data_IF_440203638554
#
_entry.id   IF_440203638554
#
_cell.length_a   1.000
_cell.length_b   1.000
_cell.length_c   1.000
_cell.angle_alpha   90.00
_cell.angle_beta   90.00
_cell.angle_gamma   90.00
#
_symmetry.space_group_name_H-M   'P 1'
#
loop_
_entity.id
_entity.type
_entity.pdbx_description
1 polymer ?
#
# COMPACT_ATOMS: atom_id res chain seq x y z
N UNK A 1 -7.15 -4.81 -5.25
CA UNK A 1 -7.14 -5.41 -6.55
C UNK A 1 -7.28 -6.44 -7.26
N UNK A 2 -7.51 -6.95 -6.20
CA UNK A 2 -8.55 -8.33 -7.15
C UNK A 2 -9.93 -8.24 -7.40
N UNK A 3 -10.60 -7.39 -7.02
CA UNK A 3 -11.95 -7.21 -7.31
C UNK A 3 -12.45 -6.31 -8.34
N UNK A 4 -11.10 -4.96 -8.60
CA UNK A 4 -10.96 -4.18 -9.48
C UNK A 4 -9.65 -4.36 -10.54
N UNK A 5 -9.12 -5.22 -10.62
CA UNK A 5 -7.57 -5.07 -10.88
C UNK A 5 -6.48 -4.31 -10.69
N UNK A 6 -5.47 -3.48 -11.68
CA UNK A 6 -4.63 -2.93 -11.15
C UNK A 6 -5.08 -1.78 -12.28
N UNK A 7 -4.76 -0.17 -11.67
CA UNK A 7 -4.95 0.98 -12.48
C UNK A 7 -3.71 1.09 -13.35
N UNK A 8 -3.99 1.57 -14.41
CA UNK A 8 -2.62 1.82 -15.27
C UNK A 8 -1.19 3.00 -14.65
N UNK A 9 -2.47 3.56 -13.96
CA UNK A 9 -1.54 5.23 -13.20
C UNK A 9 -2.33 5.42 -12.19
N UNK A 10 -1.99 6.24 -11.27
CA UNK A 10 -1.95 7.04 -9.98
C UNK A 10 -1.42 8.47 -10.60
N UNK A 11 -2.56 9.37 -9.83
CA UNK A 11 -2.64 10.71 -10.04
C UNK A 11 -2.51 11.39 -8.37
N UNK A 12 -1.46 11.39 -7.91
CA UNK A 12 -0.97 11.53 -6.35
C UNK A 12 -0.48 13.11 -6.04
N UNK A 13 -0.84 13.26 -4.91
CA UNK A 13 -0.05 14.31 -4.14
C UNK A 13 1.78 14.31 -3.76
N UNK A 14 2.01 15.25 -3.23
CA UNK A 14 3.47 15.07 -2.55
C UNK A 14 3.43 14.66 -1.19
N UNK A 15 2.34 14.08 -0.80
CA UNK A 15 2.26 13.96 0.66
C UNK A 15 3.77 12.59 0.60
N UNK A 16 3.60 12.53 1.93
CA UNK A 16 5.46 11.57 2.09
C UNK A 16 4.98 9.63 2.16
N UNK A 17 3.69 9.52 2.52
CA UNK A 17 3.26 8.07 1.71
C UNK A 17 3.28 7.98 -0.12
N UNK A 18 3.30 8.89 -0.57
CA UNK A 18 3.95 8.43 -1.98
C UNK A 18 4.80 9.24 -2.55
N UNK A 19 5.66 9.88 -1.81
CA UNK A 19 6.82 10.42 -2.39
C UNK A 19 7.82 10.80 -1.24
N UNK A 20 9.40 10.52 -1.23
CA UNK A 20 10.13 11.15 -0.47
C UNK A 20 10.50 12.63 -0.77
N UNK A 21 10.68 13.08 0.14
CA UNK A 21 10.93 14.73 -0.38
C UNK A 21 12.05 14.99 1.01
N UNK A 22 13.01 15.53 0.09
CA UNK A 22 14.14 15.95 0.81
C UNK A 22 14.11 17.38 1.64
N UNK A 23 14.48 17.45 2.52
CA UNK A 23 14.06 18.54 3.58
C UNK A 23 13.11 18.75 4.46
N UNK A 24 11.73 17.81 3.75
CA UNK A 24 10.52 17.88 4.59
C UNK A 24 10.84 16.69 5.56
N UNK A 25 11.29 15.15 5.29
CA UNK A 25 11.60 14.44 5.72
C UNK A 25 12.69 14.33 5.91
N UNK A 26 13.21 13.93 7.76
CA UNK A 26 14.20 13.89 8.17
C UNK A 26 15.24 12.83 7.94
N UNK A 27 16.42 13.13 7.85
CA UNK A 27 17.25 11.94 7.50
C UNK A 27 17.49 10.81 8.93
N UNK A 28 17.18 11.37 10.31
CA UNK A 28 16.57 9.76 11.36
C UNK A 28 15.76 9.14 10.09
N UNK A 29 14.36 8.99 9.24
CA UNK A 29 13.80 8.27 8.84
C UNK A 29 14.52 7.20 7.97
N UNK A 30 15.53 7.67 6.87
CA UNK A 30 16.76 6.96 6.09
C UNK A 30 17.41 6.11 7.18
N UNK A 31 17.93 6.72 8.14
CA UNK A 31 18.66 6.08 9.64
C UNK A 31 17.74 4.80 9.95
N UNK A 32 16.51 5.06 10.45
CA UNK A 32 15.68 3.86 11.17
C UNK A 32 15.29 2.87 9.95
N UNK A 33 14.71 3.34 8.60
CA UNK A 33 14.76 1.85 7.51
C UNK A 33 16.04 1.58 7.30
N UNK A 34 17.23 1.88 6.93
CA UNK A 34 18.59 1.32 7.01
C UNK A 34 18.62 0.65 5.76
N UNK A 35 17.41 1.37 4.50
CA UNK A 35 17.42 1.07 3.27
C UNK A 35 17.90 2.31 2.53
N UNK A 36 18.85 1.96 1.31
CA UNK A 36 19.48 2.79 0.66
C UNK A 36 17.87 3.19 -0.70
N UNK A 37 17.20 2.36 -0.17
CA UNK A 37 15.67 2.75 -1.00
C UNK A 37 14.94 3.82 -0.90
N UNK A 38 14.79 5.19 -1.25
CA UNK A 38 14.39 6.32 -1.11
C UNK A 38 13.05 6.71 -1.17
N UNK A 39 12.17 5.84 -1.96
CA UNK A 39 11.19 5.77 -3.06
C UNK A 39 10.29 4.75 -1.35
N UNK A 40 9.16 5.56 -1.36
CA UNK A 40 8.38 5.35 0.08
C UNK A 40 8.04 3.54 -0.08
N UNK A 41 7.18 2.70 0.18
CA UNK A 41 6.69 1.46 0.25
C UNK A 41 6.03 1.54 -0.75
N UNK A 42 4.68 2.17 -0.76
CA UNK A 42 3.60 2.29 -1.58
C UNK A 42 4.11 2.18 -3.28
N UNK A 43 5.27 3.47 -3.28
CA UNK A 43 5.61 3.39 -5.01
C UNK A 43 6.76 2.23 -4.99
N UNK A 44 7.44 1.51 -4.48
CA UNK A 44 7.94 0.47 -4.28
C UNK A 44 6.91 -0.58 -4.72
N UNK A 45 5.85 -1.21 -4.61
CA UNK A 45 4.62 -1.47 -4.79
C UNK A 45 4.75 -1.24 -6.34
N UNK A 46 4.15 -0.21 -6.56
CA UNK A 46 3.79 0.42 -7.82
C UNK A 46 4.55 0.22 -8.84
N UNK A 47 5.48 -0.01 -8.62
CA UNK A 47 7.05 0.09 -9.60
C UNK A 47 7.16 -1.25 -9.83
N UNK A 48 6.97 -2.43 -8.70
CA UNK A 48 6.70 -3.83 -9.39
C UNK A 48 5.60 -4.25 -9.99
N UNK A 49 4.40 -3.60 -9.95
CA UNK A 49 3.37 -3.74 -10.52
C UNK A 49 3.01 -2.99 -11.96
N UNK A 50 4.40 -2.14 -12.11
CA UNK A 50 4.31 -1.55 -13.54
C UNK A 50 3.00 -0.36 -13.03
N UNK A 51 2.99 0.22 -12.58
CA UNK A 51 1.83 1.17 -12.43
C UNK A 51 2.64 2.63 -12.28
N UNK A 52 2.37 3.72 -13.71
CA UNK A 52 2.73 5.16 -13.59
C UNK A 52 2.28 5.27 -12.38
N UNK A 53 3.33 6.40 -12.00
CA UNK A 53 2.90 7.39 -10.61
C UNK A 53 2.92 8.66 -11.39
N UNK A 54 2.11 9.59 -11.37
CA UNK A 54 2.35 11.07 -11.54
C UNK A 54 1.96 12.23 -10.65
N UNK A 55 2.43 13.02 -10.38
CA UNK A 55 2.52 13.69 -9.17
C UNK A 55 2.04 15.45 -9.53
N UNK A 56 0.81 15.24 -8.80
CA UNK A 56 -0.06 16.66 -8.97
C UNK A 56 1.06 17.95 -8.81
N UNK A 57 1.67 18.75 -9.55
CA UNK A 57 2.44 20.07 -9.34
C UNK A 57 1.51 21.15 -8.42
N UNK A 58 0.53 21.38 -8.44
CA UNK A 58 -0.58 22.52 -7.97
C UNK A 58 -2.15 21.89 -7.55
N UNK A 59 -2.45 22.99 -6.09
CA UNK A 59 -3.30 22.70 -5.51
C UNK A 59 -4.78 22.26 -6.56
N UNK A 60 -4.48 23.32 -7.87
CA UNK A 60 -5.82 22.70 -8.55
C UNK A 60 -5.36 21.65 -9.20
N UNK A 61 -4.85 21.41 -9.79
CA UNK A 61 -4.94 19.81 -10.16
C UNK A 61 -5.70 18.77 -9.35
N UNK A 62 -5.84 18.69 -8.57
CA UNK A 62 -6.18 18.28 -7.38
C UNK A 62 -7.87 18.21 -7.19
N UNK A 63 -8.68 18.93 -8.19
CA UNK A 63 -9.77 19.06 -7.63
C UNK A 63 -10.82 18.35 -8.17
N UNK A 64 -10.83 17.75 -8.76
CA UNK A 64 -11.03 16.57 -9.14
C UNK A 64 -11.06 15.60 -8.17
N UNK A 65 -10.21 15.31 -7.42
CA UNK A 65 -10.82 14.04 -6.05
C UNK A 65 -10.91 14.86 -4.82
N UNK A 66 -10.47 16.07 -5.14
CA UNK A 66 -11.09 16.86 -3.79
C UNK A 66 -12.49 17.03 -3.57
N UNK A 67 -13.08 17.49 -4.22
CA UNK A 67 -14.77 17.96 -4.65
C UNK A 67 -15.66 16.13 -3.98
N UNK A 68 -15.30 14.91 -4.43
CA UNK A 68 -15.73 14.04 -3.89
C UNK A 68 -15.79 13.50 -2.39
N UNK A 69 -14.16 14.05 -1.59
CA UNK A 69 -13.97 14.06 -0.48
C UNK A 69 -14.30 14.75 0.29
N UNK A 70 -14.09 15.90 0.26
CA UNK A 70 -15.18 17.54 0.64
C UNK A 70 -16.64 16.74 0.93
N UNK A 71 -17.54 16.41 -0.03
CA UNK A 71 -18.77 15.78 -0.33
C UNK A 71 -18.98 15.05 0.84
N UNK A 72 -18.25 13.58 0.58
CA UNK A 72 -18.29 12.79 1.60
C UNK A 72 -18.19 13.24 2.91
N UNK A 73 -16.89 14.02 3.46
CA UNK A 73 -16.74 14.32 5.25
C UNK A 73 -18.14 15.10 5.56
N UNK A 74 -17.96 16.13 4.67
CA UNK A 74 -19.42 17.16 5.15
C UNK A 74 -20.73 16.05 5.21
N UNK A 75 -21.00 15.26 4.74
CA UNK A 75 -21.61 14.14 4.91
C UNK A 75 -21.68 13.06 6.49
N UNK A 76 -20.81 12.51 5.77
CA UNK A 76 -20.58 11.53 7.20
C UNK A 76 -20.18 12.62 8.77
N UNK A 77 -20.07 13.79 8.82
CA UNK A 77 -20.25 14.32 9.99
C UNK A 77 -21.45 15.12 10.18
N UNK A 78 -22.30 15.17 9.02
CA UNK A 78 -23.53 15.88 9.47
C UNK A 78 -24.53 14.94 10.16
N UNK A 79 -24.20 13.43 9.37
CA UNK A 79 -25.19 12.49 9.94
C UNK A 79 -24.87 11.63 11.11
N UNK A 80 -23.23 11.92 11.50
CA UNK A 80 -23.10 11.57 12.79
C UNK A 80 -23.15 12.28 14.03
N UNK A 81 -23.96 13.72 13.66
CA UNK A 81 -24.04 14.73 14.67
C UNK A 81 -25.58 14.48 14.76
N UNK A 82 -26.55 14.44 13.44
CA UNK A 82 -27.85 13.98 13.61
C UNK A 82 -28.15 13.05 14.63
N UNK A 83 -27.23 12.08 14.08
CA UNK A 83 -27.96 10.32 14.93
C UNK A 83 -27.49 10.22 16.05
N UNK A 84 -26.30 11.21 16.79
CA UNK A 84 -25.65 11.70 18.00
C UNK A 84 -24.52 10.45 17.96
N UNK A 85 -24.24 9.96 16.56
CA UNK A 85 -23.25 8.46 16.71
C UNK A 85 -21.39 9.20 17.21
N UNK A 86 -21.13 8.20 18.36
CA UNK A 86 -20.03 8.46 19.07
C UNK A 86 -19.03 7.23 18.95
N UNK A 87 -19.55 6.11 17.90
CA UNK A 87 -18.78 5.11 17.89
C UNK A 87 -18.23 4.90 16.50
N UNK A 88 -16.71 3.94 16.22
CA UNK A 88 -16.25 4.28 14.77
C UNK A 88 -17.06 3.29 14.04
N UNK A 89 -17.60 2.49 14.84
CA UNK A 89 -18.23 1.33 14.29
C UNK A 89 -19.75 2.10 13.22
N UNK A 90 -20.43 2.77 13.91
CA UNK A 90 -21.02 3.54 13.54
C UNK A 90 -20.84 4.72 12.56
N UNK A 91 -19.75 5.00 12.23
CA UNK A 91 -19.32 6.33 11.34
C UNK A 91 -19.10 4.82 10.21
N UNK A 92 -18.23 4.09 10.43
CA UNK A 92 -17.85 3.26 8.90
C UNK A 92 -19.11 2.92 8.26
N UNK A 93 -20.41 2.67 9.28
CA UNK A 93 -21.59 2.31 8.48
C UNK A 93 -22.42 3.19 7.70
N UNK A 94 -22.34 4.66 8.23
CA UNK A 94 -22.16 5.82 7.12
C UNK A 94 -21.56 6.20 5.84
N UNK A 95 -19.99 6.07 6.22
CA UNK A 95 -19.37 6.02 5.17
C UNK A 95 -19.33 4.66 4.43
N UNK A 96 -19.92 3.13 4.23
CA UNK A 96 -20.31 2.39 3.38
C UNK A 96 -21.95 2.72 2.85
N UNK A 97 -22.87 3.51 3.61
CA UNK A 97 -24.18 3.78 3.34
C UNK A 97 -23.96 4.69 1.95
N UNK A 98 -22.74 6.18 2.42
CA UNK A 98 -22.51 7.05 1.21
C UNK A 98 -21.40 6.55 0.05
N UNK A 99 -20.78 5.79 0.52
CA UNK A 99 -20.03 5.14 -0.63
C UNK A 99 -20.73 4.44 -1.25
N UNK A 100 -22.20 3.76 -1.02
CA UNK A 100 -22.99 2.91 -2.02
C UNK A 100 -23.57 4.13 -2.65
N UNK A 101 -24.07 4.92 -2.15
CA UNK A 101 -25.09 6.06 -2.88
C UNK A 101 -24.32 6.38 -3.73
N UNK A 102 -23.45 7.24 -3.43
CA UNK A 102 -22.66 7.72 -4.41
C UNK A 102 -22.08 6.98 -5.62
N UNK A 103 -22.08 5.48 -5.88
CA UNK A 103 -21.41 5.14 -6.63
C UNK A 103 -22.83 4.11 -7.61
N UNK A 104 -23.61 4.08 -7.39
CA UNK A 104 -24.07 3.55 -7.59
C UNK A 104 -26.29 3.71 -7.69
N UNK A 105 -26.71 5.17 -6.63
CA UNK A 105 -27.85 5.51 -6.93
C UNK A 105 -27.40 7.18 -7.76
N UNK A 106 -26.25 7.82 -7.07
CA UNK A 106 -26.10 9.34 -7.54
C UNK A 106 -25.45 9.56 -9.13
N UNK A 107 -26.26 10.37 -9.50
CA UNK A 107 -25.65 11.34 -10.85
C UNK A 107 -24.69 11.84 -11.12
N UNK A 108 -23.61 11.89 -11.63
CA UNK A 108 -22.19 12.42 -10.86
C UNK A 108 -22.49 14.07 -11.74
N UNK A 109 -22.66 15.10 -11.27
CA UNK A 109 -22.79 15.90 -12.48
C UNK A 109 -21.88 16.66 -13.35
N UNK A 110 -20.76 16.26 -13.71
CA UNK A 110 -20.03 16.52 -14.75
C UNK A 110 -19.97 15.47 -16.01
N UNK A 111 -20.33 14.45 -15.37
CA UNK A 111 -20.18 13.44 -16.40
C UNK A 111 -21.81 12.72 -16.77
N UNK A 112 -22.68 13.34 -16.18
CA UNK A 112 -24.08 12.84 -16.16
C UNK A 112 -24.49 11.51 -15.92
N UNK A 113 -23.60 10.61 -15.81
CA UNK A 113 -23.93 9.00 -15.31
C UNK A 113 -23.63 8.82 -13.86
N UNK A 114 -24.42 7.64 -13.39
CA UNK A 114 -24.01 6.99 -12.28
C UNK A 114 -22.32 6.43 -12.19
N UNK A 115 -21.38 6.42 -11.53
CA UNK A 115 -20.43 5.59 -11.38
C UNK A 115 -20.22 4.73 -11.54
N UNK A 116 -20.71 3.53 -10.77
CA UNK A 116 -20.95 2.50 -11.14
C UNK A 116 -21.24 1.86 -12.74
N UNK A 117 -22.32 2.27 -12.44
CA UNK A 117 -22.74 2.01 -14.53
C UNK A 117 -22.32 2.88 -15.37
N UNK A 118 -21.17 3.44 -15.30
CA UNK A 118 -19.83 4.20 -16.48
C UNK A 118 -18.64 3.27 -16.19
N UNK A 119 -18.44 3.02 -15.02
CA UNK A 119 -17.06 2.05 -14.74
C UNK A 119 -17.14 0.87 -15.56
N UNK A 120 -18.93 0.08 -15.49
CA UNK A 120 -19.31 -1.03 -16.12
C UNK A 120 -18.69 -1.54 -17.82
N UNK A 121 -19.82 0.14 -18.02
CA UNK A 121 -19.71 0.32 -19.61
C UNK A 121 -18.47 0.38 -19.98
N UNK A 122 -17.54 1.33 -19.52
CA UNK A 122 -15.73 1.52 -19.67
C UNK A 122 -15.33 -0.42 -19.63
N UNK A 123 -15.00 -1.34 -18.79
CA UNK A 123 -15.67 -2.32 -19.04
C UNK A 123 -15.56 -3.26 -19.83
N UNK A 124 -17.03 -3.59 -20.53
CA UNK A 124 -17.37 -3.56 -21.86
C UNK A 124 -16.90 -3.55 -22.75
N UNK A 125 -16.62 -2.58 -22.98
CA UNK A 125 -16.10 -1.55 -24.06
C UNK A 125 -14.45 -1.27 -24.37
N UNK A 126 -13.93 -2.20 -23.48
CA UNK A 126 -12.36 -2.55 -23.00
C UNK A 126 -11.74 -0.77 -22.86
N UNK A 127 -12.22 0.08 -22.89
CA UNK A 127 -11.95 1.18 -22.99
C UNK A 127 -11.55 1.53 -20.72
N UNK A 128 -11.55 0.40 -20.21
CA UNK A 128 -10.79 0.57 -18.80
C UNK A 128 -9.62 0.64 -19.00
N UNK A 129 -9.24 1.71 -17.81
CA UNK A 129 -8.30 1.82 -17.12
C UNK A 129 -7.54 1.55 -16.21
N UNK A 130 -8.29 0.03 -16.07
CA UNK A 130 -7.72 -0.92 -15.16
C UNK A 130 -7.80 -2.45 -16.02
N UNK A 131 -6.25 -3.14 -15.10
CA UNK A 131 -6.19 -4.26 -16.21
C UNK A 131 -6.54 -5.34 -15.07
N UNK A 132 -6.21 -6.60 -15.41
CA UNK A 132 -6.37 -7.67 -14.11
C UNK A 132 -4.87 -7.57 -13.55
N UNK A 133 -4.98 -8.12 -12.41
CA UNK A 133 -3.68 -8.72 -11.82
C UNK A 133 -3.23 -9.57 -11.80
N UNK A 134 -1.94 -9.49 -12.27
CA UNK A 134 -1.35 -11.11 -12.50
C UNK A 134 0.10 -10.99 -11.81
N UNK A 135 0.37 -11.82 -11.24
CA UNK A 135 1.21 -11.87 -10.46
C UNK A 135 2.64 -11.80 -10.90
N UNK A 136 3.66 -11.07 -10.52
CA UNK A 136 4.90 -11.12 -11.15
C UNK A 136 5.89 -11.93 -11.05
N UNK A 137 6.37 -12.93 -12.38
CA UNK A 137 7.19 -14.27 -12.48
C UNK A 137 7.82 -14.67 -11.28
N UNK A 138 8.88 -13.65 -10.92
CA UNK A 138 9.39 -13.44 -9.69
C UNK A 138 8.62 -14.11 -8.49
N UNK A 139 7.37 -13.90 -8.13
CA UNK A 139 6.74 -14.05 -6.73
C UNK A 139 6.08 -15.51 -7.23
N UNK A 140 5.84 -16.00 -5.77
CA UNK A 140 5.02 -16.89 -5.59
C UNK A 140 3.57 -16.84 -5.32
N UNK A 141 3.81 -15.50 -3.96
CA UNK A 141 2.44 -15.41 -3.35
C UNK A 141 2.18 -13.38 -4.14
N UNK A 142 1.13 -13.10 -3.82
CA UNK A 142 0.83 -11.35 -3.71
C UNK A 142 1.45 -10.81 -2.39
N UNK A 143 1.47 -11.90 -1.72
CA UNK A 143 2.12 -11.23 -0.53
C UNK A 143 3.60 -10.33 -0.45
N UNK A 144 4.13 -11.40 -1.63
CA UNK A 144 5.62 -10.68 -2.20
C UNK A 144 5.23 -9.38 -2.53
N UNK A 145 4.70 -9.03 -3.00
CA UNK A 145 4.07 -7.95 -3.53
C UNK A 145 3.87 -6.85 -2.81
N UNK A 146 2.98 -7.36 -1.66
CA UNK A 146 2.55 -6.10 -1.15
C UNK A 146 3.05 -6.21 0.70
N UNK A 147 4.51 -6.52 0.89
CA UNK A 147 5.01 -6.55 2.00
C UNK A 147 6.08 -5.30 1.95
N UNK A 148 6.06 -5.38 3.35
CA UNK A 148 7.44 -4.47 3.84
C UNK A 148 8.93 -4.99 3.11
N UNK A 149 9.72 -4.45 2.65
CA UNK A 149 10.78 -4.91 2.20
C UNK A 149 12.01 -3.98 2.81
N UNK A 150 12.96 -4.58 3.05
CA UNK A 150 14.13 -4.17 3.93
C UNK A 150 15.38 -5.19 2.82
N UNK A 151 16.47 -4.69 3.41
CA UNK A 151 17.64 -5.36 3.16
C UNK A 151 19.19 -5.11 3.91
N UNK A 152 19.24 -6.66 3.90
CA UNK A 152 20.82 -6.92 5.17
C UNK A 152 21.66 -7.67 4.21
N UNK A 153 22.72 -7.15 4.72
CA UNK A 153 23.82 -8.10 4.39
C UNK A 153 24.50 -9.22 5.43
N UNK A 154 24.19 -10.29 4.97
CA UNK A 154 24.74 -11.55 5.58
C UNK A 154 25.94 -11.36 6.41
N UNK A 155 26.16 -11.56 7.54
CA UNK A 155 27.43 -11.48 8.41
C UNK A 155 28.05 -12.63 7.96
N UNK A 156 29.38 -12.85 9.00
CA UNK A 156 30.35 -13.47 8.90
C UNK A 156 30.45 -14.93 9.54
N UNK A 157 29.01 -15.05 10.57
CA UNK A 157 28.32 -16.12 10.87
C UNK A 157 26.73 -16.49 10.58
N UNK A 158 26.94 -16.01 9.49
CA UNK A 158 25.96 -16.24 8.46
C UNK A 158 24.55 -16.18 8.90
N UNK A 159 24.52 -14.70 9.49
CA UNK A 159 23.66 -14.39 10.45
C UNK A 159 22.95 -12.73 9.73
N UNK A 160 21.71 -12.36 9.87
CA UNK A 160 21.05 -11.02 9.49
C UNK A 160 20.79 -10.53 10.77
N UNK A 161 21.31 -9.69 10.98
CA UNK A 161 20.46 -8.58 12.25
C UNK A 161 19.18 -7.69 11.56
N UNK A 162 17.52 -8.24 12.20
CA UNK A 162 16.59 -7.68 12.21
C UNK A 162 15.86 -7.12 13.07
N UNK A 163 15.87 -5.59 13.30
CA UNK A 163 14.59 -5.59 15.33
C UNK A 163 15.51 -5.96 15.82
N UNK A 164 16.44 -6.19 16.42
CA UNK A 164 17.62 -6.78 17.22
C UNK A 164 17.54 -8.29 17.11
N UNK A 165 16.57 -8.90 16.51
CA UNK A 165 17.06 -10.39 16.24
C UNK A 165 17.76 -10.97 15.57
N UNK A 166 18.82 -11.67 15.43
CA UNK A 166 19.42 -12.77 14.89
C UNK A 166 19.06 -13.67 14.10
N UNK A 167 18.50 -13.99 12.44
CA UNK A 167 18.19 -14.45 11.80
C UNK A 167 19.54 -15.68 11.33
N UNK A 168 19.22 -16.85 11.34
CA UNK A 168 20.44 -17.67 10.74
C UNK A 168 20.30 -17.82 9.12
N UNK A 169 20.92 -17.91 8.31
CA UNK A 169 20.67 -17.42 7.02
C UNK A 169 22.19 -18.44 6.48
N UNK A 170 21.90 -19.99 6.69
CA UNK A 170 22.63 -20.90 5.60
C UNK A 170 22.92 -20.99 4.42
N UNK A 171 22.02 -20.95 3.64
CA UNK A 171 21.62 -21.09 2.20
C UNK A 171 22.75 -19.81 1.32
N UNK A 172 22.83 -18.73 1.91
CA UNK A 172 23.18 -17.63 1.13
C UNK A 172 24.93 -17.48 1.88
N UNK A 173 25.91 -16.92 0.95
CA UNK A 173 27.11 -17.09 1.04
C UNK A 173 27.44 -15.59 2.07
N UNK A 174 28.35 -15.39 2.35
CA UNK A 174 28.96 -14.32 3.48
C UNK A 174 28.87 -13.28 2.51
N UNK A 175 28.76 -12.11 3.22
CA UNK A 175 28.92 -10.78 3.17
C UNK A 175 27.77 -10.64 1.56
N UNK A 176 27.27 -11.52 1.38
CA UNK A 176 25.75 -11.35 0.54
C UNK A 176 24.36 -10.04 0.82
N UNK A 177 24.31 -9.83 0.12
CA UNK A 177 23.00 -8.47 0.19
C UNK A 177 21.80 -9.77 0.25
N UNK A 178 20.79 -10.00 1.06
CA UNK A 178 19.18 -10.32 1.20
C UNK A 178 18.15 -9.31 0.93
N UNK A 179 17.34 -9.75 0.04
CA UNK A 179 15.89 -9.17 0.22
C UNK A 179 15.00 -9.60 1.37
N UNK A 180 14.56 -8.99 2.50
CA UNK A 180 13.55 -9.54 3.63
C UNK A 180 12.25 -9.16 3.03
N UNK A 181 11.38 -9.80 3.27
CA UNK A 181 9.46 -9.47 2.80
C UNK A 181 9.16 -9.74 4.26
N UNK A 182 9.11 -8.90 4.95
CA UNK A 182 8.01 -8.61 5.86
C UNK A 182 6.45 -8.29 5.84
N UNK A 183 5.75 -9.59 6.62
CA UNK A 183 4.01 -9.98 6.14
C UNK A 183 3.62 -10.19 7.34
N UNK A 184 2.90 -8.99 7.94
CA UNK A 184 2.66 -9.01 8.80
C UNK A 184 1.01 -9.57 8.71
N UNK A 185 0.38 -10.59 10.20
CA UNK A 185 -0.32 -11.02 10.17
C UNK A 185 -1.43 -10.83 10.89
N UNK A 186 -1.75 -9.79 11.21
CA UNK A 186 -2.83 -9.02 12.35
C UNK A 186 -4.09 -9.75 13.23
N UNK A 187 -4.60 -10.65 12.30
CA UNK A 187 -5.87 -12.02 12.91
C UNK A 187 -4.81 -12.43 13.46
N UNK A 188 -3.53 -13.22 13.75
CA UNK A 188 -2.93 -14.45 14.63
C UNK A 188 -1.99 -13.61 15.30
N UNK A 189 -1.68 -12.07 14.99
CA UNK A 189 -0.53 -11.60 15.44
C UNK A 189 0.30 -12.43 15.43
N UNK A 190 1.08 -12.47 14.26
CA UNK A 190 2.23 -13.03 13.49
C UNK A 190 2.24 -12.20 12.31
N UNK A 191 4.30 -12.28 12.41
CA UNK A 191 4.94 -11.83 11.69
C UNK A 191 5.51 -13.04 10.40
N UNK A 192 5.05 -12.86 9.36
CA UNK A 192 5.98 -13.92 8.01
C UNK A 192 7.23 -13.38 7.85
N UNK A 193 8.59 -14.15 7.32
CA UNK A 193 9.80 -12.65 7.16
C UNK A 193 9.87 -14.21 6.25
N UNK A 194 10.37 -13.32 5.07
CA UNK A 194 10.76 -14.44 3.72
C UNK A 194 11.77 -13.32 3.81
N UNK A 195 12.79 -14.75 3.50
CA UNK A 195 14.28 -14.05 2.87
C UNK A 195 14.39 -14.35 1.72
N UNK A 196 14.68 -13.30 0.57
CA UNK A 196 15.08 -13.57 -0.74
C UNK A 196 16.71 -13.15 -1.23
N UNK A 197 16.93 -14.16 -2.06
CA UNK A 197 18.68 -14.28 -2.66
C UNK A 197 18.81 -14.34 -3.69
N UNK A 198 19.42 -13.42 -4.84
CA UNK A 198 19.44 -13.96 -6.13
C UNK A 198 17.96 -14.11 -7.09
N UNK A 199 16.51 -13.29 -6.90
CA UNK A 199 15.47 -13.87 -6.56
C UNK A 199 14.81 -15.06 -6.39
N UNK A 200 15.11 -15.84 -5.28
CA UNK A 200 14.52 -17.21 -4.70
C UNK A 200 14.75 -16.76 -3.41
N UNK A 201 13.21 -17.39 -3.09
CA UNK A 201 12.74 -17.29 -1.69
C UNK A 201 13.95 -18.88 -1.17
N UNK A 202 14.62 -18.32 -0.23
CA UNK A 202 15.76 -19.10 0.18
C UNK A 202 15.22 -19.46 1.74
N UNK A 203 14.50 -18.84 2.56
CA UNK A 203 13.92 -19.34 3.45
C UNK A 203 12.61 -18.57 4.51
N UNK A 204 11.68 -19.45 5.21
CA UNK A 204 10.58 -17.91 5.58
C UNK A 204 10.67 -19.11 7.05
N UNK A 205 10.37 -18.00 8.07
CA UNK A 205 10.05 -17.88 9.15
C UNK A 205 9.23 -16.99 10.10
N UNK A 206 8.15 -17.74 10.92
CA UNK A 206 7.70 -17.13 11.90
C UNK A 206 8.20 -16.47 13.34
N UNK A 207 7.35 -15.25 13.19
CA UNK A 207 8.11 -14.69 14.54
C UNK A 207 5.99 -14.01 15.16
N UNK A 208 6.32 -13.99 16.35
CA UNK A 208 5.22 -12.93 17.28
C UNK A 208 5.15 -11.37 16.51
N UNK A 209 4.46 -10.66 16.63
CA UNK A 209 4.17 -9.37 16.03
C UNK A 209 4.88 -8.57 17.10
N UNK A 210 4.53 -8.87 18.69
CA UNK A 210 5.10 -8.16 19.35
C UNK A 210 6.88 -8.23 19.78
N UNK A 211 7.15 -9.07 18.64
CA UNK A 211 8.90 -9.01 18.69
C UNK A 211 9.25 -8.01 18.56
N UNK A 212 8.54 -7.52 17.13
CA UNK A 212 8.99 -6.31 16.23
C UNK A 212 8.42 -4.82 16.44
N UNK A 213 8.53 -4.51 17.71
CA UNK A 213 7.25 -2.99 18.15
C UNK A 213 7.91 -1.76 17.44
N UNK A 214 8.94 -1.85 16.45
CA UNK A 214 9.83 -1.01 16.00
C UNK A 214 9.18 -1.18 14.51
N UNK A 215 8.81 -2.34 14.31
CA UNK A 215 8.30 -2.00 12.59
C UNK A 215 7.32 -1.66 13.00
N UNK A 216 6.96 -0.39 12.06
CA UNK A 216 5.33 0.22 11.74
C UNK A 216 4.64 -0.44 10.40
N UNK A 217 3.74 -1.61 10.49
CA UNK A 217 3.10 -1.93 8.93
C UNK A 217 1.79 -1.46 8.91
#
# INVERSE_FOLDING_TARGET
MHSYGIPLSYYVDSLRVFRFVQNRDSVWKKQILKTDEVDPQWKQVMKVLGVNVTYALSPQAKGKIERPYRWLQDRIVRTCAREKFSRIEDVRGVLKEELDRYNNHQVHSTTKEIPSIRFAKARKEGNSLFRPFVLPNLYTSDKDVFCLKDKRVVNGYRRISLANHDIVVPKVPLREEVEIHLIPNLSNNSLEIRIWWENQMVQNEFFPLSEFPKVHF
#
